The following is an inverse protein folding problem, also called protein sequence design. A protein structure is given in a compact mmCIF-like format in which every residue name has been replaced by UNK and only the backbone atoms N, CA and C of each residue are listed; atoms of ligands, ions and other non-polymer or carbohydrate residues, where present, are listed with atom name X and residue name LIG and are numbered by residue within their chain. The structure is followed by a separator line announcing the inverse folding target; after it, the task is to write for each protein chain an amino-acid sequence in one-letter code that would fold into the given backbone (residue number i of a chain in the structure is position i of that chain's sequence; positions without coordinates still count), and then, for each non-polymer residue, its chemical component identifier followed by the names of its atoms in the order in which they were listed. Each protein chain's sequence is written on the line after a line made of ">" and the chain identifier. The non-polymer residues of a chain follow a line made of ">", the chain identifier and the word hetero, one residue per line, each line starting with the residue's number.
data_IF_444244741220
#
_entry.id   IF_444244741220
#
_cell.length_a   1.000
_cell.length_b   1.000
_cell.length_c   1.000
_cell.angle_alpha   90.00
_cell.angle_beta   90.00
_cell.angle_gamma   90.00
#
_symmetry.space_group_name_H-M   'P 1'
#
loop_
_entity.id
_entity.type
_entity.pdbx_description
1 polymer ?
#
# COMPACT_ATOMS: atom_id res chain seq x y z
N UNK A 1 -4.69 -11.43 22.20
CA UNK A 1 -5.43 -11.32 20.84
C UNK A 1 -6.26 -10.26 20.56
N UNK A 2 -6.24 -9.54 19.64
CA UNK A 2 -7.21 -8.33 18.95
C UNK A 2 -8.23 -9.60 18.51
N UNK A 3 -9.09 -8.62 18.99
CA UNK A 3 -10.68 -9.62 18.54
C UNK A 3 -11.30 -8.87 16.99
N UNK A 4 -11.16 -10.02 16.29
CA UNK A 4 -11.52 -9.69 14.48
C UNK A 4 -12.98 -8.74 14.54
N UNK A 5 -12.55 -7.91 13.49
CA UNK A 5 -13.82 -6.70 13.47
C UNK A 5 -14.82 -7.48 12.52
N UNK A 6 -15.87 -6.89 11.96
CA UNK A 6 -16.80 -7.34 11.24
C UNK A 6 -16.22 -7.50 9.66
N UNK A 7 -15.66 -6.25 9.57
CA UNK A 7 -14.30 -6.04 8.18
C UNK A 7 -13.70 -7.95 8.14
N UNK A 8 -13.24 -7.94 9.24
CA UNK A 8 -12.02 -8.94 9.22
C UNK A 8 -12.95 -10.14 8.57
N UNK A 9 -14.05 -10.65 9.47
CA UNK A 9 -15.00 -11.74 9.69
C UNK A 9 -15.52 -11.77 7.81
N UNK A 10 -15.81 -10.56 6.84
CA UNK A 10 -16.67 -10.15 5.97
C UNK A 10 -14.93 -10.69 4.83
N UNK A 11 -13.92 -9.77 5.42
CA UNK A 11 -12.64 -10.18 3.89
C UNK A 11 -12.60 -11.37 3.82
N UNK A 12 -12.37 -12.24 5.15
CA UNK A 12 -12.31 -13.69 5.29
C UNK A 12 -13.19 -14.83 4.54
N UNK A 13 -14.32 -14.49 4.55
CA UNK A 13 -15.47 -15.25 3.77
C UNK A 13 -15.25 -15.38 2.18
N UNK A 14 -14.97 -13.59 1.78
CA UNK A 14 -14.61 -13.24 0.28
C UNK A 14 -13.82 -14.00 -0.46
N UNK A 15 -12.07 -13.93 0.75
CA UNK A 15 -11.18 -14.74 0.17
C UNK A 15 -11.24 -15.81 0.07
N UNK A 16 -12.37 -16.60 0.11
CA UNK A 16 -12.68 -17.95 -0.35
C UNK A 16 -13.13 -18.15 -1.74
N UNK A 17 -13.39 -17.20 -2.30
CA UNK A 17 -14.01 -17.19 -3.52
C UNK A 17 -12.60 -16.74 -5.03
N UNK A 18 -12.08 -17.05 -5.01
CA UNK A 18 -10.70 -17.19 -6.53
C UNK A 18 -10.74 -16.24 -7.46
N UNK A 19 -11.60 -15.56 -7.40
CA UNK A 19 -12.16 -14.90 -8.89
C UNK A 19 -12.10 -13.47 -7.57
N UNK A 20 -12.75 -13.08 -6.64
CA UNK A 20 -12.58 -12.39 -5.87
C UNK A 20 -10.95 -12.16 -4.53
N UNK A 21 -10.19 -13.00 -4.48
CA UNK A 21 -8.94 -13.41 -3.94
C UNK A 21 -8.43 -12.65 -5.52
N UNK A 22 -8.13 -13.19 -6.53
CA UNK A 22 -7.78 -12.71 -7.72
C UNK A 22 -7.60 -10.66 -7.60
N UNK A 23 -9.30 -10.69 -8.06
CA UNK A 23 -9.30 -9.19 -7.96
C UNK A 23 -9.01 -8.07 -6.92
N UNK A 24 -8.97 -8.54 -5.21
CA UNK A 24 -8.32 -8.36 -4.50
C UNK A 24 -7.00 -8.31 -4.00
N UNK A 25 -6.28 -8.67 -4.70
CA UNK A 25 -4.55 -9.30 -4.20
C UNK A 25 -4.09 -8.15 -5.89
N UNK A 26 -4.80 -8.29 -7.09
CA UNK A 26 -4.40 -7.25 -7.86
C UNK A 26 -4.53 -5.99 -7.71
N UNK A 27 -6.01 -5.36 -6.92
CA UNK A 27 -6.27 -4.32 -6.71
C UNK A 27 -4.97 -3.93 -5.18
N UNK A 28 -4.59 -4.39 -5.02
CA UNK A 28 -3.77 -4.40 -3.57
C UNK A 28 -2.13 -4.35 -4.38
N UNK A 29 -1.75 -4.76 -5.05
CA UNK A 29 -0.17 -4.91 -5.47
C UNK A 29 0.64 -3.23 -5.63
N UNK A 30 -0.26 -2.42 -6.33
CA UNK A 30 0.06 -1.41 -6.28
C UNK A 30 0.42 -0.32 -4.85
N UNK A 31 -0.27 -0.83 -4.20
CA UNK A 31 -0.72 -0.56 -2.59
C UNK A 31 0.41 -0.70 -1.88
N UNK A 32 0.61 -2.51 -2.21
CA UNK A 32 2.06 -2.99 -1.56
C UNK A 32 3.36 -2.34 -1.88
N UNK A 33 3.28 -2.01 -2.99
CA UNK A 33 4.89 -1.78 -3.68
C UNK A 33 5.29 -0.54 -2.82
N UNK A 34 3.77 0.24 -2.84
CA UNK A 34 3.67 1.49 -2.01
C UNK A 34 4.34 1.93 -0.90
N UNK A 35 3.95 0.68 -0.07
CA UNK A 35 3.85 0.73 1.09
C UNK A 35 5.58 0.49 1.62
N UNK A 36 5.73 -0.61 0.90
CA UNK A 36 7.24 -0.87 0.86
C UNK A 36 8.18 0.06 0.39
N UNK A 37 8.08 1.07 -0.75
CA UNK A 37 8.41 2.30 -0.96
C UNK A 37 9.19 3.10 0.15
N UNK A 38 7.39 3.66 0.81
CA UNK A 38 7.70 4.41 1.87
C UNK A 38 8.70 3.57 3.14
N UNK A 39 8.56 2.62 3.48
CA UNK A 39 9.02 2.20 4.27
C UNK A 39 10.88 2.26 4.37
N UNK A 40 11.12 1.70 2.99
CA UNK A 40 12.73 1.81 2.60
C UNK A 40 12.73 3.40 2.36
N UNK A 41 12.22 4.32 1.63
CA UNK A 41 12.69 5.33 2.03
C UNK A 41 12.81 6.04 3.42
N UNK A 42 12.14 5.93 4.25
CA UNK A 42 11.97 6.20 5.94
C UNK A 42 13.42 5.59 6.51
N UNK A 43 13.60 4.28 6.43
CA UNK A 43 14.71 3.45 6.74
C UNK A 43 15.76 4.24 6.18
N UNK A 44 16.19 4.64 4.85
CA UNK A 44 17.01 5.23 4.07
C UNK A 44 17.18 7.19 4.87
N UNK A 45 16.48 7.49 6.06
CA UNK A 45 16.27 8.75 6.36
C UNK A 45 16.28 9.77 4.93
N UNK A 46 14.94 9.02 4.08
CA UNK A 46 15.05 9.86 2.54
C UNK A 46 13.52 10.92 2.92
N UNK A 47 12.99 11.98 2.95
CA UNK A 47 12.26 13.02 2.65
C UNK A 47 11.43 12.55 0.94
N UNK A 48 10.40 12.74 1.41
CA UNK A 48 9.35 12.52 0.28
C UNK A 48 10.05 13.34 -1.38
N UNK A 49 9.90 14.71 -0.75
CA UNK A 49 11.17 15.55 -1.78
C UNK A 49 12.17 14.91 -2.43
N UNK A 50 13.28 14.17 -1.46
CA UNK A 50 14.78 13.66 -2.11
C UNK A 50 14.22 12.37 -2.66
N UNK A 51 13.21 11.76 -2.49
CA UNK A 51 13.14 10.58 -2.69
C UNK A 51 12.51 11.08 -4.61
N UNK A 52 11.53 12.11 -4.27
CA UNK A 52 11.11 12.43 -6.00
C UNK A 52 12.15 13.10 -6.77
N UNK A 53 12.88 13.65 -6.15
CA UNK A 53 14.28 14.34 -6.95
C UNK A 53 15.03 12.79 -7.66
N UNK A 54 15.23 11.69 -6.22
CA UNK A 54 16.25 10.89 -7.07
C UNK A 54 15.16 10.09 -8.30
N UNK A 55 13.98 9.66 -8.26
CA UNK A 55 13.08 9.10 -9.09
C UNK A 55 12.71 9.78 -10.57
N UNK A 56 13.29 11.11 -10.18
CA UNK A 56 13.05 11.81 -11.05
C UNK A 56 11.74 12.25 -11.46
N UNK A 57 10.98 12.42 -10.67
CA UNK A 57 9.55 12.79 -10.24
C UNK A 57 9.00 14.01 -9.21
N UNK A 58 8.08 14.17 -9.45
CA UNK A 58 7.45 15.33 -8.13
C UNK A 58 7.35 14.74 -6.84
N UNK A 59 7.07 15.47 -5.92
CA UNK A 59 6.96 15.38 -4.57
C UNK A 59 5.57 14.58 -4.18
N UNK A 60 4.41 15.57 -5.59
CA UNK A 60 3.53 15.30 -5.45
C UNK A 60 2.90 13.57 -5.84
N UNK A 61 3.81 13.38 -6.64
CA UNK A 61 3.34 11.72 -7.13
C UNK A 61 4.28 10.44 -6.30
N UNK A 62 4.57 10.85 -5.08
CA UNK A 62 5.23 10.43 -4.53
C UNK A 62 3.82 10.16 -3.03
N UNK A 63 4.08 11.58 -3.27
CA UNK A 63 2.72 11.45 -1.36
C UNK A 63 1.74 10.51 -1.90
N UNK A 64 1.14 10.91 -2.89
CA UNK A 64 -0.24 10.39 -3.36
C UNK A 64 -0.33 8.63 -3.38
N UNK A 65 0.62 8.04 -3.74
CA UNK A 65 0.74 6.19 -3.16
C UNK A 65 1.16 5.85 -1.84
N UNK A 66 1.81 7.05 -1.23
CA UNK A 66 2.37 7.02 -0.08
C UNK A 66 1.10 7.62 1.08
N UNK A 67 0.47 8.11 1.10
CA UNK A 67 -0.51 8.98 1.76
C UNK A 67 -1.74 8.72 0.96
N UNK A 68 -3.05 7.74 0.89
CA UNK A 68 -4.23 7.81 -0.29
C UNK A 68 -4.97 8.45 1.80
N UNK A 69 -5.71 9.17 0.89
CA UNK A 69 -6.51 10.02 2.20
C UNK A 69 -7.65 8.57 3.28
#
# INVERSE_FOLDING_TARGET
>A
MKKKTNFDRYLEQHLKNPDFAERFKRAGEAWDVALQLAALRKDSGLSQAQLAKRLGTSQQQISRPESPG
#
